data_IF_971472148560
#
_entry.id   IF_971472148560
#
_cell.length_a   1.000
_cell.length_b   1.000
_cell.length_c   1.000
_cell.angle_alpha   90.00
_cell.angle_beta   90.00
_cell.angle_gamma   90.00
#
_symmetry.space_group_name_H-M   'P 1'
#
loop_
_entity.id
_entity.type
_entity.pdbx_description
1 polymer ?
#
# COMPACT_ATOMS: atom_id res chain seq x y z
N UNK A 1 -0.01 23.84 15.78
CA UNK A 1 0.05 23.61 14.44
C UNK A 1 -0.86 22.89 13.63
N UNK A 2 -1.43 23.76 12.91
CA UNK A 2 -2.79 23.14 12.28
C UNK A 2 -2.44 21.58 11.33
N UNK A 3 -3.05 20.56 12.03
CA UNK A 3 -2.90 20.00 10.93
C UNK A 3 -4.34 19.92 10.04
N UNK A 4 -4.00 20.63 9.17
CA UNK A 4 -5.33 20.64 7.61
C UNK A 4 -5.07 19.51 7.08
N UNK A 5 -6.49 18.27 7.96
CA UNK A 5 -7.68 18.51 7.00
C UNK A 5 -7.85 18.65 6.27
N UNK A 6 -7.32 18.91 4.81
CA UNK A 6 -7.89 19.76 3.44
C UNK A 6 -9.53 19.40 3.31
N UNK A 7 -10.26 20.47 4.32
CA UNK A 7 -11.84 20.40 4.20
C UNK A 7 -12.18 21.40 2.75
N UNK A 8 -11.68 20.78 1.75
CA UNK A 8 -11.96 21.63 0.31
C UNK A 8 -13.00 21.48 0.22
N UNK A 9 -14.37 22.75 0.41
CA UNK A 9 -15.55 22.92 -0.14
C UNK A 9 -15.07 23.03 -1.68
N UNK A 10 -15.52 21.95 -2.52
CA UNK A 10 -15.19 22.44 -3.68
C UNK A 10 -14.42 20.90 -4.60
N UNK A 11 -15.32 19.98 -5.15
CA UNK A 11 -15.25 19.32 -5.96
C UNK A 11 -14.09 18.20 -5.61
N UNK A 12 -14.32 16.74 -6.06
CA UNK A 12 -13.81 15.85 -6.22
C UNK A 12 -13.94 15.20 -4.94
N UNK A 13 -14.65 14.49 -4.59
CA UNK A 13 -14.99 13.59 -3.50
C UNK A 13 -13.73 12.50 -3.61
N UNK A 14 -12.71 13.10 -2.88
CA UNK A 14 -11.32 12.54 -2.62
C UNK A 14 -11.63 11.18 -1.96
N UNK A 15 -12.08 10.07 -2.93
CA UNK A 15 -11.93 8.44 -2.65
C UNK A 15 -11.12 8.50 -1.62
N UNK A 16 -11.21 7.30 -0.98
CA UNK A 16 -10.47 6.83 0.18
C UNK A 16 -9.84 5.38 -0.96
N UNK A 17 -8.51 5.60 -1.34
CA UNK A 17 -8.21 3.71 -1.46
C UNK A 17 -7.56 3.31 -0.45
N UNK A 18 -7.67 2.19 -0.51
CA UNK A 18 -7.11 1.11 1.05
C UNK A 18 -6.74 -0.07 0.12
N UNK A 19 -5.77 -1.06 0.41
CA UNK A 19 -5.92 -2.14 0.13
C UNK A 19 -5.89 -2.65 -1.53
N UNK A 20 -6.18 -1.16 -2.73
CA UNK A 20 -5.79 -1.53 -3.92
C UNK A 20 -7.63 -1.13 -4.32
N UNK A 21 -8.54 -0.82 -2.82
CA UNK A 21 -9.82 -0.73 -3.40
C UNK A 21 -10.14 0.67 -3.42
N UNK A 22 -11.47 0.94 -3.38
CA UNK A 22 -11.77 2.19 -3.20
C UNK A 22 -12.86 2.19 -2.21
N UNK A 23 -13.05 2.62 -1.21
CA UNK A 23 -13.73 2.75 -0.27
C UNK A 23 -14.60 4.28 -0.11
N UNK A 24 -16.19 4.28 0.35
CA UNK A 24 -16.54 5.76 0.71
C UNK A 24 -16.16 5.96 1.84
N UNK A 25 -15.77 7.09 1.72
CA UNK A 25 -15.50 8.34 2.36
C UNK A 25 -14.48 9.24 2.40
N UNK A 26 -14.08 10.28 3.47
CA UNK A 26 -13.11 11.11 3.14
C UNK A 26 -11.55 10.51 2.52
N UNK A 27 -10.47 10.72 1.57
CA UNK A 27 -9.27 10.29 0.88
C UNK A 27 -7.99 10.91 1.83
N UNK A 28 -7.16 10.03 2.01
CA UNK A 28 -6.20 10.67 2.75
C UNK A 28 -5.21 11.69 1.96
N UNK A 29 -4.80 12.72 2.36
CA UNK A 29 -3.86 13.91 1.22
C UNK A 29 -2.62 12.72 1.23
N UNK A 30 -1.95 13.23 -0.14
CA UNK A 30 -0.63 12.30 -0.59
C UNK A 30 -0.44 12.29 -1.89
N UNK A 31 0.70 11.78 -2.51
CA UNK A 31 1.09 12.61 -4.09
C UNK A 31 0.68 11.29 -4.55
N UNK A 32 0.37 10.13 -4.32
CA UNK A 32 -0.24 9.23 -4.73
C UNK A 32 -2.08 8.77 -3.96
N UNK A 33 -2.50 7.85 -4.22
CA UNK A 33 -3.83 7.89 -3.72
C UNK A 33 -4.22 7.69 -2.51
N UNK A 34 -3.42 8.06 -1.93
CA UNK A 34 -3.04 7.52 -0.69
C UNK A 34 -2.71 6.26 0.47
N UNK A 35 -2.87 5.57 -0.47
CA UNK A 35 -2.92 3.67 -0.08
C UNK A 35 -2.16 3.49 1.28
N UNK A 36 -2.37 3.51 2.23
CA UNK A 36 -1.53 3.00 3.14
C UNK A 36 -1.26 1.67 3.30
N UNK A 37 -1.95 0.94 3.05
CA UNK A 37 -1.74 -0.45 2.60
C UNK A 37 -0.66 -0.92 1.91
N UNK A 38 -0.75 -0.35 0.29
CA UNK A 38 0.04 -0.55 -0.31
C UNK A 38 1.47 0.06 -0.88
N UNK A 39 1.59 1.10 0.63
CA UNK A 39 1.89 1.75 0.48
C UNK A 39 3.27 0.96 1.35
N UNK A 40 3.01 0.80 2.54
CA UNK A 40 3.90 -0.45 3.30
C UNK A 40 4.13 -1.85 3.39
N UNK A 41 3.16 -2.02 1.90
CA UNK A 41 3.49 -3.15 1.33
C UNK A 41 4.76 -2.81 0.54
N UNK A 42 4.98 -1.85 0.04
CA UNK A 42 6.12 -1.67 -1.22
C UNK A 42 7.08 -1.07 -0.20
N UNK A 43 6.98 -0.85 1.00
CA UNK A 43 8.05 -0.73 1.77
C UNK A 43 8.78 -1.79 2.04
N UNK A 44 7.67 -3.00 2.37
CA UNK A 44 8.21 -4.16 3.49
C UNK A 44 8.83 -5.03 2.48
N UNK A 45 8.80 -5.00 1.00
CA UNK A 45 9.02 -5.78 -0.34
C UNK A 45 10.41 -5.33 -0.65
N UNK A 46 10.84 -4.07 -0.67
CA UNK A 46 11.79 -3.14 -1.17
C UNK A 46 12.72 -3.70 0.33
N UNK A 47 12.65 -3.41 1.36
CA UNK A 47 12.80 -3.76 2.48
C UNK A 47 13.77 -4.71 2.70
N UNK A 48 12.66 -5.98 2.20
CA UNK A 48 13.66 -7.45 2.25
C UNK A 48 14.14 -7.80 1.20
N UNK A 49 14.76 -7.15 -0.04
CA UNK A 49 15.50 -7.26 -1.08
C UNK A 49 16.05 -6.37 -0.83
N UNK A 50 16.31 -5.78 0.10
CA UNK A 50 17.28 -4.48 0.70
C UNK A 50 17.61 -3.40 -0.54
N UNK A 51 16.72 -3.15 -1.03
CA UNK A 51 16.38 -2.11 -2.44
C UNK A 51 16.08 -1.28 -1.74
N UNK A 52 16.10 -0.61 -0.12
CA UNK A 52 15.44 0.81 0.01
C UNK A 52 14.16 0.65 0.21
N UNK A 53 13.34 1.65 -0.05
CA UNK A 53 12.03 2.19 0.76
C UNK A 53 11.37 2.90 -0.73
N UNK A 54 9.72 3.47 -0.28
CA UNK A 54 8.96 3.68 -1.29
C UNK A 54 9.35 5.12 -2.23
N UNK A 55 9.85 5.45 -0.91
CA UNK A 55 11.02 7.41 -1.15
C UNK A 55 11.81 6.63 -2.33
N UNK A 56 12.68 5.70 -2.22
CA UNK A 56 13.63 5.46 -3.17
C UNK A 56 13.97 5.18 -4.69
N UNK A 57 12.09 4.38 -4.78
CA UNK A 57 11.64 3.78 -6.00
C UNK A 57 11.38 4.92 -6.70
N UNK A 58 9.99 5.99 -5.61
CA UNK A 58 9.37 6.69 -6.75
C UNK A 58 10.03 8.19 -6.69
N UNK A 59 10.46 8.30 -5.60
CA UNK A 59 10.59 9.63 -5.38
C UNK A 59 9.72 10.55 -4.51
N UNK A 60 9.74 11.68 -3.72
CA UNK A 60 8.82 12.12 -3.03
C UNK A 60 8.11 13.59 -3.46
N UNK A 61 6.88 13.82 -3.30
CA UNK A 61 6.67 15.43 -3.54
C UNK A 61 5.67 15.16 -4.61
N UNK A 62 5.27 16.36 -5.12
CA UNK A 62 4.15 16.14 -6.39
C UNK A 62 4.93 15.81 -7.44
N UNK A 63 5.90 16.01 -7.77
CA UNK A 63 7.01 15.71 -8.97
C UNK A 63 7.46 14.15 -9.12
N UNK A 64 7.18 13.19 -7.74
CA UNK A 64 7.58 12.07 -8.16
C UNK A 64 7.15 11.03 -9.19
N UNK A 65 7.60 9.81 -9.44
CA UNK A 65 6.85 9.20 -10.06
C UNK A 65 5.65 8.41 -9.63
N UNK A 66 5.33 8.45 -8.65
CA UNK A 66 4.53 7.63 -7.84
C UNK A 66 3.60 9.05 -7.75
N UNK A 67 3.53 10.52 -8.10
CA UNK A 67 2.53 11.17 -8.56
C UNK A 67 0.98 10.47 -8.58
N UNK A 68 -0.15 11.12 -8.13
CA UNK A 68 -1.05 10.35 -8.89
C UNK A 68 -1.72 8.68 -9.28
N UNK A 69 -0.62 8.21 -9.26
CA UNK A 69 -0.50 6.77 -9.12
C UNK A 69 -1.76 5.80 -8.15
N UNK A 70 -2.39 4.98 -8.35
CA UNK A 70 -2.57 4.04 -7.68
C UNK A 70 -2.06 2.87 -7.09
N UNK A 71 -2.25 2.65 -5.68
CA UNK A 71 -1.57 1.48 -4.63
C UNK A 71 -1.29 0.53 -5.75
N UNK A 72 -2.17 -0.57 -6.36
CA UNK A 72 -2.27 -1.47 -7.36
C UNK A 72 -1.01 -1.13 -8.61
N UNK A 73 -0.94 -0.66 -9.48
CA UNK A 73 -0.12 -0.15 -10.57
C UNK A 73 1.64 0.42 -9.80
N UNK A 74 1.65 0.98 -8.46
CA UNK A 74 2.85 1.24 -7.88
C UNK A 74 3.44 -0.36 -6.95
N UNK A 75 2.51 -1.10 -6.92
CA UNK A 75 2.65 -2.53 -6.32
C UNK A 75 3.45 -3.31 -7.28
N UNK A 76 2.92 -3.24 -8.95
CA UNK A 76 3.48 -3.85 -9.71
C UNK A 76 4.77 -3.84 -10.45
N UNK A 77 4.78 -1.88 -10.21
CA UNK A 77 5.93 -1.33 -10.60
C UNK A 77 6.94 -1.84 -9.60
N UNK A 78 6.82 -2.00 -8.23
CA UNK A 78 7.66 -2.29 -7.54
C UNK A 78 8.14 -3.99 -7.68
N UNK A 79 7.07 -5.02 -7.88
CA UNK A 79 7.42 -5.92 -8.10
C UNK A 79 8.17 -5.94 -9.62
N UNK A 80 7.74 -5.74 -10.64
CA UNK A 80 8.92 -5.83 -11.46
C UNK A 80 9.91 -5.20 -11.37
N UNK A 81 10.61 -4.04 -10.19
CA UNK A 81 11.70 -3.71 -10.15
C UNK A 81 12.43 -4.82 -9.56
N UNK A 82 11.74 -5.81 -8.61
CA UNK A 82 12.37 -6.59 -7.85
C UNK A 82 12.72 -7.86 -8.87
N UNK A 83 11.90 -8.43 -9.46
CA UNK A 83 11.86 -9.22 -10.79
C UNK A 83 13.77 -9.05 -11.73
N UNK A 84 13.54 -7.65 -11.99
CA UNK A 84 14.90 -7.13 -13.02
C UNK A 84 16.08 -7.51 -11.81
N UNK A 85 16.22 -7.60 -10.61
CA UNK A 85 17.22 -7.16 -9.87
C UNK A 85 17.14 -8.66 -8.92
N UNK A 86 16.31 -9.80 -9.64
CA UNK A 86 16.63 -11.24 -9.72
C UNK A 86 15.66 -11.83 -8.08
N UNK A 87 15.01 -10.93 -7.77
CA UNK A 87 14.42 -11.26 -6.70
C UNK A 87 12.58 -10.80 -7.19
N UNK A 88 11.78 -12.34 -6.23
CA UNK A 88 10.86 -11.91 -6.18
C UNK A 88 10.18 -12.20 -5.09
N UNK A 89 8.34 -11.60 -4.65
CA UNK A 89 7.49 -11.94 -3.61
C UNK A 89 7.03 -13.66 -3.65
N UNK A 90 6.69 -13.57 -1.86
CA UNK A 90 6.96 -15.13 -1.81
C UNK A 90 4.89 -15.16 -1.10
N UNK A 91 5.34 -14.24 -0.46
CA UNK A 91 3.92 -14.05 0.95
C UNK A 91 4.41 -12.83 1.46
N UNK A 92 3.17 -12.02 1.63
CA UNK A 92 2.63 -11.11 2.89
C UNK A 92 1.70 -10.83 3.03
N UNK A 93 2.11 -9.90 4.26
CA UNK A 93 0.60 -9.63 5.02
C UNK A 93 1.12 -8.19 5.50
N UNK A 94 -0.36 -7.43 5.89
CA UNK A 94 -0.77 -5.89 5.84
C UNK A 94 -2.03 -5.91 7.34
N UNK A 95 -1.41 -5.15 8.03
CA UNK A 95 -2.75 -4.83 9.37
C UNK A 95 -2.64 -3.62 9.45
N UNK A 96 -3.97 -3.20 8.66
CA UNK A 96 -4.13 -1.52 8.81
C UNK A 96 -4.86 -1.47 10.34
N UNK A 97 -4.15 -0.28 10.76
CA UNK A 97 -4.60 0.48 11.91
C UNK A 97 -5.89 1.52 11.86
N UNK A 98 -6.93 1.43 11.83
CA UNK A 98 -8.36 2.32 11.65
C UNK A 98 -9.31 2.05 12.30
N UNK A 99 -9.73 3.49 12.70
CA UNK A 99 -11.68 3.30 13.13
C UNK A 99 -12.56 2.91 12.10
N UNK A 100 -11.99 3.54 10.55
CA UNK A 100 -12.72 3.69 9.20
C UNK A 100 -11.90 3.29 8.02
N UNK A 101 -12.34 2.51 6.83
CA UNK A 101 -12.91 1.35 6.66
C UNK A 101 -13.28 0.74 7.27
N UNK A 102 -14.53 0.02 7.29
CA UNK A 102 -14.80 -1.06 7.90
C UNK A 102 -14.36 -2.50 6.79
N UNK A 103 -13.58 -3.02 7.49
CA UNK A 103 -12.33 -4.09 6.51
C UNK A 103 -13.33 -5.35 6.12
N UNK A 104 -13.85 -5.75 7.39
CA UNK A 104 -14.02 -7.16 7.50
C UNK A 104 -15.08 -7.72 6.52
N UNK A 105 -16.35 -6.69 5.58
CA UNK A 105 -17.08 -7.15 4.43
C UNK A 105 -16.13 -7.59 3.24
N UNK A 106 -15.11 -6.84 3.34
CA UNK A 106 -14.40 -6.50 2.06
C UNK A 106 -13.18 -7.19 2.17
N UNK A 107 -12.72 -7.98 3.29
CA UNK A 107 -11.59 -8.31 3.09
C UNK A 107 -11.33 -9.37 2.31
N UNK A 108 -11.71 -10.37 2.19
CA UNK A 108 -11.17 -11.47 0.80
C UNK A 108 -11.27 -10.34 -0.89
N UNK A 109 -11.76 -9.51 -0.78
CA UNK A 109 -11.79 -8.50 -2.32
C UNK A 109 -10.45 -7.90 -2.02
N UNK A 110 -10.26 -7.55 -0.78
CA UNK A 110 -8.88 -6.49 -0.69
C UNK A 110 -7.76 -7.57 -0.72
N UNK A 111 -8.03 -8.81 -0.13
CA UNK A 111 -6.37 -9.57 -0.29
C UNK A 111 -6.59 -10.15 -1.94
N UNK A 112 -7.44 -10.10 -2.59
CA UNK A 112 -7.35 -10.77 -4.04
C UNK A 112 -6.72 -9.67 -4.47
N UNK A 113 -7.23 -8.31 -4.49
CA UNK A 113 -6.51 -7.45 -5.11
C UNK A 113 -5.07 -7.23 -4.81
N UNK A 114 -5.02 -7.55 -3.56
CA UNK A 114 -3.26 -7.06 -3.34
C UNK A 114 -2.42 -8.11 -3.72
N UNK A 115 -2.44 -9.45 -3.35
CA UNK A 115 -2.49 -10.41 -4.07
C UNK A 115 -2.07 -10.70 -5.72
N UNK A 116 -3.19 -10.19 -6.15
CA UNK A 116 -3.05 -10.06 -7.97
C UNK A 116 -2.48 -9.16 -8.67
N UNK A 117 -1.93 -7.58 -7.36
CA UNK A 117 -1.38 -6.44 -7.62
C UNK A 117 0.68 -7.20 -7.62
N UNK A 118 0.47 -8.34 -6.56
CA UNK A 118 1.92 -8.36 -6.05
C UNK A 118 2.39 -9.67 -6.84
N UNK A 119 1.59 -10.26 -7.21
CA UNK A 119 1.70 -11.77 -7.72
C UNK A 119 2.38 -13.32 -6.86
N UNK A 120 1.76 -12.63 -5.44
CA UNK A 120 1.68 -13.78 -4.33
C UNK A 120 0.85 -13.91 -3.17
N UNK A 121 0.37 -14.42 -2.58
CA UNK A 121 -0.33 -14.23 -1.54
C UNK A 121 -0.25 -13.42 -0.73
N UNK A 122 -1.21 -12.73 -0.29
CA UNK A 122 -1.20 -11.22 0.49
C UNK A 122 -2.44 -11.64 1.59
N UNK A 123 -2.12 -11.53 3.24
CA UNK A 123 -3.24 -11.74 3.75
C UNK A 123 -3.58 -10.31 4.77
N UNK A 124 -4.66 -9.90 4.77
CA UNK A 124 -4.74 -8.74 5.66
C UNK A 124 -5.64 -8.29 6.73
N UNK A 125 -5.40 -8.07 7.86
CA UNK A 125 -5.84 -7.99 8.67
C UNK A 125 -6.28 -6.49 9.26
N UNK A 126 -6.97 -6.20 10.34
CA UNK A 126 -7.46 -4.36 10.16
C UNK A 126 -7.72 -4.77 12.22
N UNK A 127 -6.88 -3.79 12.73
CA UNK A 127 -7.55 -3.37 14.01
C UNK A 127 -7.72 -1.77 14.24
N UNK A 128 -8.00 -1.39 15.84
CA UNK A 128 -8.48 -0.21 16.28
C UNK A 128 -7.66 0.19 17.41
N UNK A 129 -7.05 1.40 18.06
CA UNK A 129 -6.33 1.73 18.92
C UNK A 129 -7.27 1.45 20.09
N UNK A 130 -8.27 1.25 20.34
CA UNK A 130 -9.45 1.65 21.24
C UNK A 130 -9.62 2.82 21.57
N UNK A 131 -9.87 4.18 20.77
CA UNK A 131 -9.70 5.60 20.74
C UNK A 131 -8.29 6.06 21.32
N UNK A 132 -7.38 5.52 21.20
CA UNK A 132 -6.11 6.29 21.59
C UNK A 132 -5.86 6.98 20.25
N UNK A 133 -4.39 7.69 20.95
CA UNK A 133 -3.87 8.32 19.46
C UNK A 133 -4.74 8.61 18.14
N UNK A 134 -3.55 9.26 16.76
CA UNK A 134 -4.16 10.05 16.28
C UNK A 134 -5.09 8.71 15.01
N UNK A 135 -4.60 7.95 14.96
CA UNK A 135 -5.95 6.55 14.30
C UNK A 135 -7.37 6.60 15.64
N UNK A 136 -6.67 6.29 16.36
CA UNK A 136 -8.29 5.93 17.89
C UNK A 136 -9.33 7.21 17.53
N UNK A 137 -8.60 8.87 17.10
CA UNK A 137 -9.45 10.23 17.26
C UNK A 137 -10.09 10.22 15.83
N UNK A 138 -9.60 9.15 15.11
CA UNK A 138 -9.70 9.06 13.37
C UNK A 138 -9.21 10.13 12.82
N UNK A 139 -8.01 10.98 13.11
CA UNK A 139 -7.29 11.91 12.82
C UNK A 139 -6.30 10.85 11.06
N UNK A 140 -5.93 10.05 11.27
CA UNK A 140 -5.69 9.12 10.48
C UNK A 140 -5.54 7.89 10.46
N UNK A 141 -4.91 6.61 9.46
CA UNK A 141 -5.11 5.61 9.19
C UNK A 141 -3.55 5.04 9.19
N UNK A 142 -3.02 3.77 9.44
CA UNK A 142 -1.56 3.57 10.06
C UNK A 142 -2.03 1.74 9.19
N UNK A 143 -1.10 1.58 8.83
CA UNK A 143 -0.41 -0.02 8.44
C UNK A 143 0.79 -0.36 8.73
N UNK A 144 1.11 -1.32 8.96
CA UNK A 144 2.35 -2.39 8.80
C UNK A 144 1.88 -3.85 8.19
N UNK A 145 3.35 -3.71 7.38
CA UNK A 145 3.07 -4.88 6.43
C UNK A 145 4.33 -5.64 6.82
N UNK A 146 4.65 -7.07 6.63
CA UNK A 146 5.85 -7.83 6.35
C UNK A 146 5.39 -8.49 4.77
N UNK A 147 6.76 -8.74 4.47
CA UNK A 147 7.30 -9.70 3.27
C UNK A 147 8.23 -10.63 3.47
N UNK A 148 8.02 -11.61 2.37
CA UNK A 148 8.87 -12.48 1.94
C UNK A 148 9.61 -12.59 0.64
N UNK A 149 10.97 -12.46 0.47
CA UNK A 149 10.79 -12.41 -0.88
C UNK A 149 11.97 -13.33 -1.16
N UNK A 150 12.15 -13.99 -2.15
CA UNK A 150 13.56 -14.98 -2.71
C UNK A 150 14.34 -14.62 -4.23
N UNK A 151 15.53 -14.93 -4.06
CA UNK A 151 15.76 -14.85 -5.44
C UNK A 151 15.10 -16.09 -6.47
N UNK A 152 14.97 -15.05 -8.08
CA UNK A 152 14.90 -15.78 -8.81
C UNK A 152 15.71 -16.59 -9.32
N UNK A 153 15.24 -18.36 -9.49
CA UNK A 153 16.42 -19.04 -9.94
C UNK A 153 16.61 -19.01 -11.45
N UNK A 154 18.09 -18.86 -11.70
CA UNK A 154 18.17 -18.36 -13.20
C UNK A 154 18.40 -19.47 -14.07
N UNK A 155 17.82 -20.72 -13.67
CA UNK A 155 17.14 -21.74 -14.40
C UNK A 155 15.98 -21.32 -15.15
N UNK A 156 15.33 -20.63 -14.51
CA UNK A 156 13.56 -20.42 -14.88
C UNK A 156 13.62 -19.20 -16.06
N UNK A 157 14.89 -18.35 -15.63
CA UNK A 157 14.54 -17.63 -17.25
C UNK A 157 14.78 -17.76 -18.25
N UNK A 158 15.18 -19.06 -18.64
CA UNK A 158 15.27 -19.70 -20.07
C UNK A 158 13.82 -19.87 -20.84
N UNK A 159 12.52 -19.79 -19.69
CA UNK A 159 11.09 -20.44 -20.35
C UNK A 159 10.36 -19.23 -20.93
N UNK A 160 10.80 -18.85 -21.88
CA UNK A 160 9.94 -17.35 -22.56
C UNK A 160 10.48 -16.91 -23.63
#
# INVERSE_FOLDING_TARGET
>A
RDLRMSRGLGDVYKRQWLACLRWEGDGIEGDSDGDVAAHALIDALLSAAGLGDIGTLFGVGSQSDGAGKHGAEMLRTTVDYLNERGMKPVSASVVVIANRPKIGKHREEAERALSEAIGCEVSMTATTTDGMGFTGSGEGVAAIADALVEPVDPSTRQAV
#
